data_IF_741312903872
#
_entry.id   IF_741312903872
#
_cell.length_a   1.000
_cell.length_b   1.000
_cell.length_c   1.000
_cell.angle_alpha   90.00
_cell.angle_beta   90.00
_cell.angle_gamma   90.00
#
_symmetry.space_group_name_H-M   'P 1'
#
loop_
_entity.id
_entity.type
_entity.pdbx_description
1 polymer ?
#
# COMPACT_ATOMS: atom_id res chain seq x y z
N UNK A 1 25.90 26.51 -2.59
CA UNK A 1 26.49 25.39 -1.89
C UNK A 1 25.01 24.91 -0.82
N UNK A 2 24.70 24.33 -1.31
CA UNK A 2 24.55 22.67 -1.99
C UNK A 2 22.97 22.44 -2.31
N UNK A 3 22.99 21.60 -3.19
CA UNK A 3 22.05 20.72 -3.65
C UNK A 3 22.69 20.52 -5.32
N UNK A 4 23.55 19.95 -5.19
CA UNK A 4 24.18 19.22 -6.82
C UNK A 4 24.14 17.44 -6.67
N UNK A 5 23.43 16.54 -6.63
CA UNK A 5 22.93 15.28 -7.05
C UNK A 5 22.17 14.15 -7.98
N UNK A 6 22.18 14.97 -9.18
CA UNK A 6 21.09 14.24 -10.04
C UNK A 6 21.21 13.06 -10.12
N UNK A 7 20.40 12.12 -10.00
CA UNK A 7 20.29 10.52 -10.77
C UNK A 7 21.38 9.17 -9.95
N UNK A 8 20.72 8.09 -9.41
CA UNK A 8 20.79 7.46 -8.70
C UNK A 8 19.92 6.32 -8.36
N UNK A 9 20.11 5.28 -8.93
CA UNK A 9 19.25 4.32 -9.09
C UNK A 9 18.29 3.91 -7.55
N UNK A 10 17.48 4.55 -7.39
CA UNK A 10 16.42 4.23 -6.32
C UNK A 10 16.03 2.28 -6.20
N UNK A 11 16.45 1.46 -6.35
CA UNK A 11 16.32 0.25 -5.59
C UNK A 11 15.59 0.53 -4.57
N UNK A 12 13.60 0.73 -4.71
CA UNK A 12 13.06 0.56 -3.66
C UNK A 12 12.75 -0.44 -3.42
N UNK A 13 13.08 -1.81 -2.44
CA UNK A 13 12.27 -2.73 -2.08
C UNK A 13 11.17 -2.30 -1.37
N UNK A 14 10.52 -2.91 -1.98
CA UNK A 14 8.35 -2.79 -1.77
C UNK A 14 8.08 -3.76 -1.10
N UNK A 15 7.51 -3.89 -0.17
CA UNK A 15 6.40 -5.30 0.10
C UNK A 15 5.00 -5.19 0.15
N UNK A 16 4.32 -6.28 0.41
CA UNK A 16 3.02 -6.51 -0.29
C UNK A 16 3.07 -7.72 -1.57
N UNK A 17 2.96 -9.20 -1.25
CA UNK A 17 2.16 -9.77 -2.06
C UNK A 17 0.89 -10.47 -2.91
N UNK A 18 0.44 -10.83 -3.76
CA UNK A 18 -0.64 -11.26 -4.47
C UNK A 18 -0.56 -12.88 -4.82
N UNK A 19 -0.97 -13.81 -4.45
CA UNK A 19 -1.65 -14.79 -5.35
C UNK A 19 -2.64 -15.28 -4.81
N UNK A 20 -3.74 -15.21 -5.07
CA UNK A 20 -5.30 -15.71 -5.67
C UNK A 20 -5.93 -15.13 -4.43
N UNK A 21 -6.53 -13.91 -4.70
CA UNK A 21 -7.87 -13.48 -4.77
C UNK A 21 -7.89 -12.11 -4.86
N UNK A 22 -8.70 -11.49 -5.98
CA UNK A 22 -8.77 -10.15 -6.43
C UNK A 22 -9.65 -9.31 -5.39
N UNK A 23 -9.05 -9.58 -4.42
CA UNK A 23 -9.51 -8.75 -2.79
C UNK A 23 -8.77 -7.27 -3.05
N UNK A 24 -9.77 -6.38 -3.62
CA UNK A 24 -9.20 -4.86 -3.82
C UNK A 24 -9.08 -4.29 -2.49
N UNK A 25 -8.46 -3.50 -2.03
CA UNK A 25 -8.60 -3.37 -0.65
C UNK A 25 -9.95 -1.81 -0.58
N UNK A 26 -10.49 -1.57 -0.16
CA UNK A 26 -11.07 -0.35 -0.31
C UNK A 26 -11.12 0.72 0.37
N UNK A 27 -10.00 1.10 0.37
CA UNK A 27 -9.31 2.72 1.44
C UNK A 27 -10.28 3.82 0.11
N UNK A 28 -10.00 4.50 1.16
CA UNK A 28 -10.10 5.95 0.35
C UNK A 28 -11.89 6.21 0.58
N UNK A 29 -12.26 7.26 -0.85
CA UNK A 29 -13.92 7.38 -0.43
C UNK A 29 -15.21 6.40 -1.03
N UNK A 30 -14.52 5.76 -1.17
CA UNK A 30 -15.72 4.61 -1.50
C UNK A 30 -15.64 3.87 -0.32
N UNK A 31 -14.43 3.45 0.29
CA UNK A 31 -14.48 2.75 1.65
C UNK A 31 -15.34 3.98 2.41
N UNK A 32 -15.65 5.06 2.81
CA UNK A 32 -15.53 6.04 3.57
C UNK A 32 -17.47 6.08 3.40
N UNK A 33 -17.96 6.28 2.14
CA UNK A 33 -19.20 6.16 1.36
C UNK A 33 -19.59 4.51 2.31
N UNK A 34 -18.97 3.45 1.76
CA UNK A 34 -19.71 2.15 2.66
C UNK A 34 -19.77 2.14 4.12
N UNK A 35 -19.18 2.97 5.13
CA UNK A 35 -19.67 3.19 6.56
C UNK A 35 -20.59 4.17 6.95
N UNK A 36 -20.96 4.85 5.91
CA UNK A 36 -22.44 5.44 5.99
C UNK A 36 -23.53 4.55 6.41
N UNK A 37 -24.49 5.19 7.09
CA UNK A 37 -26.20 4.43 6.85
C UNK A 37 -26.69 4.24 5.57
N UNK A 38 -27.82 3.19 5.56
CA UNK A 38 -28.13 3.28 3.95
C UNK A 38 -28.71 3.88 3.80
N UNK A 39 -29.25 5.38 4.31
CA UNK A 39 -30.58 6.42 3.96
C UNK A 39 -29.45 7.25 3.21
N UNK A 40 -28.40 7.63 3.55
CA UNK A 40 -27.01 8.50 3.09
C UNK A 40 -26.89 7.87 1.38
N UNK A 41 -26.10 6.87 1.97
CA UNK A 41 -25.83 5.37 0.80
C UNK A 41 -26.68 5.60 -0.55
N UNK A 42 -28.21 5.38 -0.49
CA UNK A 42 -29.16 5.54 -1.10
C UNK A 42 -29.61 7.31 -1.74
N UNK A 43 -28.97 8.00 -1.06
CA UNK A 43 -28.90 9.97 -1.50
C UNK A 43 -27.70 9.83 -2.38
N UNK A 44 -26.80 8.91 -2.25
CA UNK A 44 -25.54 9.48 -3.45
C UNK A 44 -25.38 8.36 -4.89
N UNK A 45 -25.30 8.64 -5.73
CA UNK A 45 -24.64 7.92 -6.52
C UNK A 45 -23.32 7.96 -7.09
N UNK A 46 -22.59 7.11 -7.13
CA UNK A 46 -21.37 6.79 -8.22
C UNK A 46 -21.21 7.54 -9.11
N UNK A 47 -20.38 8.48 -9.71
CA UNK A 47 -19.84 9.27 -10.92
C UNK A 47 -18.92 8.62 -11.29
N UNK A 48 -17.66 8.08 -10.63
CA UNK A 48 -16.77 7.53 -11.68
C UNK A 48 -16.31 6.44 -10.23
N UNK A 49 -15.62 5.57 -11.28
CA UNK A 49 -14.69 4.51 -10.09
C UNK A 49 -13.51 4.34 -10.79
N UNK A 50 -12.54 4.87 -9.65
CA UNK A 50 -10.85 4.99 -9.99
C UNK A 50 -10.24 3.60 -10.17
N UNK A 51 -9.11 3.38 -11.54
CA UNK A 51 -8.73 2.26 -11.66
C UNK A 51 -8.40 1.69 -9.85
N UNK A 52 -8.40 0.46 -10.03
CA UNK A 52 -8.00 -0.43 -8.90
C UNK A 52 -6.09 -0.40 -9.04
N UNK A 53 -5.39 0.65 -7.86
CA UNK A 53 -4.28 0.11 -7.26
C UNK A 53 -3.86 -1.08 -6.83
N UNK A 54 -2.70 -1.07 -6.50
CA UNK A 54 -1.80 -2.15 -5.54
C UNK A 54 -2.16 -1.61 -4.02
N UNK A 55 -2.24 -2.44 -2.63
CA UNK A 55 -2.20 -2.04 -1.69
C UNK A 55 -1.15 -1.23 -1.36
N UNK A 56 -1.50 -0.49 -0.03
CA UNK A 56 -0.26 0.23 0.72
C UNK A 56 0.86 -0.45 0.83
N UNK A 57 1.74 -0.07 0.75
CA UNK A 57 3.23 -0.92 0.78
C UNK A 57 3.55 -0.60 2.44
N UNK A 58 4.75 -1.77 2.96
CA UNK A 58 5.19 -0.75 3.75
C UNK A 58 7.01 -0.78 3.25
N UNK A 59 7.16 0.52 2.69
CA UNK A 59 8.86 1.00 2.32
C UNK A 59 9.99 1.30 3.36
N UNK A 60 10.76 0.33 3.46
CA UNK A 60 12.40 0.88 3.50
C UNK A 60 12.90 1.52 3.07
N UNK A 61 14.11 1.84 3.77
CA UNK A 61 15.09 3.14 2.99
C UNK A 61 16.41 2.18 3.00
N UNK A 62 16.91 1.94 1.91
CA UNK A 62 18.39 1.03 1.72
C UNK A 62 19.37 1.21 2.69
N UNK A 63 19.60 2.55 3.14
CA UNK A 63 20.65 2.63 4.31
C UNK A 63 20.17 2.05 5.76
N UNK A 64 19.13 1.12 5.72
CA UNK A 64 18.66 0.40 7.27
C UNK A 64 19.64 -0.77 6.61
N UNK A 65 20.49 -1.52 7.35
CA UNK A 65 20.73 -2.97 6.87
C UNK A 65 19.71 -4.25 6.69
N UNK A 66 20.10 -4.67 5.58
CA UNK A 66 19.51 -5.67 5.41
C UNK A 66 18.93 -7.10 6.48
N UNK A 67 19.65 -7.32 7.33
CA UNK A 67 18.99 -7.95 8.48
C UNK A 67 18.47 -7.61 9.45
N UNK A 68 18.10 -6.55 9.43
CA UNK A 68 17.43 -5.55 10.51
C UNK A 68 16.00 -5.59 9.32
N UNK A 69 16.25 -5.00 8.13
CA UNK A 69 14.87 -5.27 7.44
C UNK A 69 13.50 -6.59 7.43
N UNK A 70 14.82 -7.75 7.35
CA UNK A 70 14.43 -9.47 7.20
C UNK A 70 14.16 -9.44 8.27
N UNK A 71 14.51 -8.84 9.57
CA UNK A 71 13.73 -8.71 10.86
C UNK A 71 12.33 -8.53 11.12
N UNK A 72 12.24 -7.04 10.66
CA UNK A 72 11.38 -6.45 11.15
C UNK A 72 9.95 -7.38 9.75
N UNK A 73 10.61 -7.77 8.51
CA UNK A 73 9.90 -7.78 7.65
C UNK A 73 8.85 -9.20 8.12
N UNK A 74 9.98 -10.17 8.63
CA UNK A 74 9.56 -12.14 8.96
C UNK A 74 8.29 -11.26 10.13
N UNK A 75 8.70 -10.70 11.73
CA UNK A 75 7.92 -10.45 12.20
C UNK A 75 6.90 -9.82 12.30
N UNK A 76 6.65 -9.02 11.36
CA UNK A 76 5.46 -8.39 10.99
C UNK A 76 4.07 -9.50 9.99
N UNK A 77 4.56 -10.95 9.60
CA UNK A 77 4.39 -11.70 8.66
C UNK A 77 3.78 -12.37 9.72
N UNK A 78 4.87 -13.00 11.18
CA UNK A 78 4.60 -13.62 11.60
C UNK A 78 3.27 -13.04 13.11
N UNK A 79 2.86 -11.82 12.69
CA UNK A 79 1.88 -11.53 13.52
C UNK A 79 0.29 -11.94 13.07
N UNK A 80 0.90 -12.10 11.69
CA UNK A 80 -0.91 -12.45 11.43
C UNK A 80 -0.93 -13.90 11.51
N UNK A 81 -0.19 -14.80 11.84
CA UNK A 81 0.06 -15.99 12.13
C UNK A 81 -0.31 -16.27 13.81
N UNK A 82 -0.49 -15.78 14.81
CA UNK A 82 -0.44 -15.56 16.02
C UNK A 82 -1.86 -14.62 16.43
N UNK A 83 -2.62 -15.66 17.57
CA UNK A 83 -3.91 -14.64 17.63
C UNK A 83 -2.92 -13.59 18.41
N UNK A 84 -2.06 -12.98 19.54
CA UNK A 84 -2.13 -12.17 19.73
C UNK A 84 -1.51 -11.03 19.11
N UNK A 85 -0.72 -11.31 17.48
CA UNK A 85 -0.21 -10.65 16.72
C UNK A 85 -1.78 -9.97 15.90
N UNK A 86 -2.54 -11.08 15.77
CA UNK A 86 -3.89 -10.88 15.16
C UNK A 86 -4.47 -9.82 15.87
N UNK A 87 -4.77 -10.13 16.87
CA UNK A 87 -5.56 -9.13 17.96
C UNK A 87 -5.07 -7.26 18.17
N UNK A 88 -3.66 -7.18 18.11
CA UNK A 88 -3.11 -6.09 17.43
C UNK A 88 -2.97 -5.61 16.37
N UNK A 89 -2.88 -6.05 15.49
CA UNK A 89 -3.44 -5.46 13.93
C UNK A 89 -4.88 -5.80 13.44
N UNK A 90 -5.95 -6.26 14.58
CA UNK A 90 -7.14 -6.07 13.70
C UNK A 90 -7.68 -4.63 14.65
N UNK A 91 -7.03 -3.26 15.34
CA UNK A 91 -7.18 -2.37 15.91
C UNK A 91 -6.62 -1.40 14.35
N UNK A 92 -5.91 -2.06 13.39
CA UNK A 92 -5.85 -0.88 11.74
C UNK A 92 -6.54 -1.68 10.90
N UNK A 93 -7.14 -0.80 10.10
CA UNK A 93 -7.87 -1.46 8.90
C UNK A 93 -7.20 -2.17 7.96
N UNK A 94 -6.37 -3.34 8.39
CA UNK A 94 -5.68 -4.38 7.64
C UNK A 94 -6.48 -5.07 7.26
N UNK A 95 -7.10 -6.33 6.29
CA UNK A 95 -7.37 -7.23 6.44
C UNK A 95 -6.32 -8.65 6.15
N UNK A 96 -5.11 -8.16 5.56
CA UNK A 96 -4.18 -9.46 5.80
C UNK A 96 -2.81 -8.64 5.62
N UNK A 97 -1.34 -9.11 6.31
CA UNK A 97 -0.38 -8.27 5.40
C UNK A 97 0.47 -9.58 5.02
N UNK A 98 0.77 -8.86 3.63
CA UNK A 98 1.65 -10.31 2.89
C UNK A 98 3.31 -9.25 2.57
N UNK A 99 3.22 -9.72 1.41
CA UNK A 99 5.12 -9.42 1.01
C UNK A 99 5.51 -9.28 -0.44
N UNK A 100 5.70 -7.81 -0.33
CA UNK A 100 5.45 -7.40 -2.31
C UNK A 100 6.98 -7.64 -3.23
N UNK A 101 6.16 -7.35 -4.34
CA UNK A 101 7.53 -8.04 -5.23
C UNK A 101 6.72 -6.07 -6.33
N UNK A 102 8.06 -5.69 -6.51
CA UNK A 102 8.11 -4.23 -7.32
C UNK A 102 7.00 -4.25 -8.64
N UNK A 103 6.79 -5.17 -9.12
CA UNK A 103 6.01 -5.74 -9.70
C UNK A 103 4.69 -5.40 -10.15
N UNK A 104 4.12 -5.52 -8.89
CA UNK A 104 2.61 -5.26 -8.63
C UNK A 104 2.55 -4.19 -8.55
N UNK A 105 3.41 -3.04 -8.32
CA UNK A 105 3.11 -1.27 -8.85
C UNK A 105 3.29 -1.16 -10.01
N UNK A 106 4.73 -1.80 -10.44
CA UNK A 106 4.77 -1.91 -12.05
C UNK A 106 3.78 -1.08 -12.74
N UNK A 107 2.70 -1.42 -13.21
CA UNK A 107 1.44 -1.03 -13.95
C UNK A 107 1.18 0.68 -13.75
N UNK A 108 1.50 0.81 -12.70
CA UNK A 108 1.32 2.15 -12.32
C UNK A 108 2.07 3.38 -13.25
N UNK A 109 3.37 2.83 -13.29
CA UNK A 109 4.13 3.71 -14.52
C UNK A 109 3.73 3.98 -15.72
N UNK A 110 2.69 3.15 -15.85
CA UNK A 110 2.39 3.43 -17.52
C UNK A 110 1.25 4.60 -17.52
N UNK A 111 0.88 4.90 -16.40
CA UNK A 111 -0.70 5.78 -16.21
C UNK A 111 0.03 7.47 -16.32
N UNK A 112 0.71 7.85 -16.70
CA UNK A 112 1.40 9.34 -16.95
C UNK A 112 1.44 10.17 -16.10
N UNK A 113 1.59 9.87 -14.75
CA UNK A 113 0.91 10.45 -13.58
C UNK A 113 2.35 11.55 -13.41
N UNK A 114 3.11 11.09 -13.69
CA UNK A 114 4.91 12.28 -13.74
C UNK A 114 4.41 13.36 -14.48
N UNK A 115 3.44 13.61 -15.40
CA UNK A 115 3.04 14.78 -15.91
C UNK A 115 2.36 15.70 -15.39
N UNK A 116 1.48 15.32 -14.02
CA UNK A 116 0.96 16.12 -13.32
C UNK A 116 1.88 15.98 -11.35
N UNK A 117 3.04 15.97 -11.20
CA UNK A 117 3.78 15.71 -10.21
C UNK A 117 4.00 17.14 -10.44
N UNK A 118 3.98 18.08 -9.45
CA UNK A 118 4.35 19.39 -8.69
C UNK A 118 5.42 19.00 -8.02
N UNK A 119 6.58 19.18 -8.38
CA UNK A 119 7.87 18.80 -7.10
C UNK A 119 7.93 20.50 -6.48
N UNK A 120 7.72 20.28 -5.05
CA UNK A 120 7.99 21.87 -5.08
C UNK A 120 9.29 22.37 -4.00
#
# INVERSE_FOLDING_TARGET
MIFRYFVSLFFIAFFSFSTHARETYKVGVLGTLKKQPQHIQDQLRILYTTKKIAPHPFGVHPRVPAIARDKVQNALLRMTENKTGQALLSQVPFKKLTAAKMKDYLPMKTWGLKAYCVVP
#
